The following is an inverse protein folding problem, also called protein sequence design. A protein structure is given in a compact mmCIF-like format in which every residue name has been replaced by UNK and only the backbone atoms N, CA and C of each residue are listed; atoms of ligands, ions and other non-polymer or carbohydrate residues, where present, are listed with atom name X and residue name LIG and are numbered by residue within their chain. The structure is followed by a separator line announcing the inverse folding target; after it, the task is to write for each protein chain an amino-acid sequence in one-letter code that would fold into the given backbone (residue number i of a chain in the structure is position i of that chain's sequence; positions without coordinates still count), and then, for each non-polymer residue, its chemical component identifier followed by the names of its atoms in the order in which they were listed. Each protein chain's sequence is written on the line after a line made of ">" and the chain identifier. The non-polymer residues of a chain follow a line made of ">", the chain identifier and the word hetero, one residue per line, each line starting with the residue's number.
data_IF_508691562574
#
_entry.id   IF_508691562574
#
_cell.length_a   1.000
_cell.length_b   1.000
_cell.length_c   1.000
_cell.angle_alpha   90.00
_cell.angle_beta   90.00
_cell.angle_gamma   90.00
#
_symmetry.space_group_name_H-M   'P 1'
#
loop_
_entity.id
_entity.type
_entity.pdbx_description
1 polymer ?
#
# COMPACT_ATOMS: atom_id res chain seq x y z
N UNK A 1 7.30 -7.83 6.58
CA UNK A 1 6.42 -7.30 6.57
C UNK A 1 5.41 -8.27 6.39
N UNK A 2 4.41 -9.08 6.95
CA UNK A 2 3.13 -10.08 6.27
C UNK A 2 2.45 -8.50 5.82
N UNK A 3 1.41 -9.60 4.61
CA UNK A 3 0.28 -9.01 4.43
C UNK A 3 -0.85 -8.21 5.01
N UNK A 4 -1.33 -8.85 6.47
CA UNK A 4 -1.66 -8.27 7.19
C UNK A 4 -0.77 -6.78 8.12
N UNK A 5 0.51 -6.98 7.87
CA UNK A 5 1.14 -6.11 8.51
C UNK A 5 0.94 -4.69 8.00
N UNK A 6 1.39 -5.00 6.35
CA UNK A 6 1.18 -3.89 5.05
C UNK A 6 0.37 -3.31 5.21
N UNK A 7 -0.96 -3.96 5.09
CA UNK A 7 -2.24 -3.72 4.85
C UNK A 7 -2.99 -2.83 6.37
N UNK A 8 -1.87 -2.92 7.57
CA UNK A 8 -2.53 -2.18 8.80
C UNK A 8 -1.32 -0.75 8.81
N UNK A 9 -0.60 -0.54 8.45
CA UNK A 9 0.73 0.55 8.03
C UNK A 9 -0.10 1.20 6.99
N UNK A 10 -0.23 0.83 5.67
CA UNK A 10 -0.29 1.30 4.97
C UNK A 10 -1.89 1.45 4.32
N UNK A 11 -2.47 2.92 3.69
CA UNK A 11 -3.71 3.42 3.27
C UNK A 11 -4.18 3.01 2.42
N UNK A 12 -5.41 3.02 1.69
CA UNK A 12 -5.78 3.00 0.66
C UNK A 12 -5.25 3.38 -0.76
N UNK A 13 -4.89 5.08 -0.11
CA UNK A 13 -4.01 5.96 -0.27
C UNK A 13 -2.68 5.29 -1.34
N UNK A 14 -2.32 4.79 -0.74
CA UNK A 14 -0.56 4.65 -0.91
C UNK A 14 -0.40 3.36 -1.52
N UNK A 15 -1.67 2.55 -1.40
CA UNK A 15 -1.96 0.84 -1.99
C UNK A 15 -2.13 1.19 -3.62
N UNK A 16 -2.90 2.39 -3.86
CA UNK A 16 -3.73 3.07 -4.85
C UNK A 16 -2.84 3.03 -6.07
N UNK A 17 -1.40 3.92 -6.21
CA UNK A 17 -0.61 4.29 -7.01
C UNK A 17 0.30 3.10 -7.83
N UNK A 18 0.94 2.77 -6.38
CA UNK A 18 1.59 1.30 -6.86
C UNK A 18 1.13 0.06 -7.37
N UNK A 19 -0.41 -0.51 -6.70
CA UNK A 19 -1.01 -1.21 -7.64
C UNK A 19 -1.57 -1.08 -9.20
N UNK A 20 -1.62 0.87 -9.38
CA UNK A 20 -1.65 1.16 -10.62
C UNK A 20 -0.80 0.69 -11.45
N UNK A 21 0.93 1.25 -11.01
CA UNK A 21 1.82 0.33 -11.39
C UNK A 21 2.43 -0.75 -12.11
N UNK A 22 1.10 -1.85 -10.99
CA UNK A 22 1.34 -3.14 -11.29
C UNK A 22 0.69 -3.23 -12.39
N UNK A 23 -0.29 -2.80 -12.79
CA UNK A 23 -1.94 -2.85 -13.35
C UNK A 23 -3.03 -3.92 -12.61
N UNK A 24 -3.11 -3.49 -11.27
CA UNK A 24 -3.64 -4.39 -9.92
C UNK A 24 -5.12 -3.76 -9.98
N UNK A 25 -6.33 -3.66 -10.29
CA UNK A 25 -7.41 -3.82 -10.27
C UNK A 25 -7.75 -3.14 -8.91
N UNK A 26 -7.86 -1.90 -8.14
CA UNK A 26 -8.13 -1.37 -7.81
C UNK A 26 -9.72 -1.09 -7.19
N UNK A 27 -10.51 -1.38 -7.50
CA UNK A 27 -11.96 -1.11 -7.89
C UNK A 27 -12.43 -2.53 -7.02
N UNK A 28 -13.38 -1.70 -5.73
CA UNK A 28 -14.11 -2.62 -5.33
C UNK A 28 -13.44 -3.77 -4.92
N UNK A 29 -12.40 -4.13 -4.15
CA UNK A 29 -11.39 -4.79 -3.50
C UNK A 29 -11.06 -4.27 -2.10
N UNK A 30 -10.82 -5.16 -1.11
CA UNK A 30 -10.50 -4.63 0.26
C UNK A 30 -8.89 -4.13 0.15
N UNK A 31 -8.23 -4.10 1.07
CA UNK A 31 -6.84 -3.30 1.07
C UNK A 31 -5.97 -4.58 1.43
N UNK A 32 -6.67 -5.63 1.52
CA UNK A 32 -5.73 -7.11 2.31
C UNK A 32 -5.76 -7.45 0.80
N UNK A 33 -6.58 -7.57 -0.23
CA UNK A 33 -6.87 -8.18 -1.35
C UNK A 33 -6.03 -7.91 -2.63
N UNK A 34 -5.96 -6.38 -2.11
CA UNK A 34 -4.94 -5.18 -2.91
C UNK A 34 -3.41 -5.61 -2.13
N UNK A 35 -3.04 -5.81 -1.24
CA UNK A 35 -1.71 -6.11 -1.06
C UNK A 35 -1.24 -7.85 -0.61
N UNK A 36 -2.38 -8.44 -1.19
CA UNK A 36 -2.40 -9.91 -1.25
C UNK A 36 -1.97 -9.96 -2.82
N UNK A 37 -2.48 -9.14 -4.15
CA UNK A 37 -2.16 -9.23 -5.04
C UNK A 37 -0.90 -8.22 -5.50
N UNK A 38 -0.25 -8.22 -4.66
CA UNK A 38 1.03 -7.19 -4.91
C UNK A 38 1.99 -8.43 -5.10
N UNK A 39 2.53 -8.43 -6.03
CA UNK A 39 3.70 -8.74 -6.47
C UNK A 39 5.09 -8.96 -5.22
N UNK A 40 6.20 -9.25 -5.17
CA UNK A 40 6.99 -9.03 -3.96
C UNK A 40 7.93 -7.85 -4.39
N UNK A 41 7.83 -7.63 -5.42
CA UNK A 41 8.76 -6.69 -6.40
C UNK A 41 8.33 -5.21 -5.94
N UNK A 42 6.37 -5.21 -6.14
CA UNK A 42 5.75 -4.05 -5.55
C UNK A 42 5.67 -3.94 -4.11
N UNK A 43 5.65 -4.76 -3.06
CA UNK A 43 5.91 -4.74 -1.74
C UNK A 43 7.12 -4.46 -1.20
N UNK A 44 8.44 -4.57 -1.65
CA UNK A 44 9.37 -4.04 -1.70
C UNK A 44 9.54 -2.47 -1.90
N UNK A 45 9.11 -1.79 -3.40
CA UNK A 45 8.42 -0.65 -3.51
C UNK A 45 7.98 -0.22 -2.39
N UNK A 46 6.59 -0.89 -2.52
CA UNK A 46 5.70 0.51 -0.97
C UNK A 46 6.27 0.29 0.27
N UNK A 47 7.69 -0.57 0.73
CA UNK A 47 8.27 -0.68 1.74
C UNK A 47 9.43 0.85 1.55
N UNK A 48 10.29 0.30 0.14
CA UNK A 48 11.53 1.09 -0.13
C UNK A 48 10.92 2.55 -0.75
N UNK A 49 9.96 2.71 -0.87
CA UNK A 49 9.77 4.44 -1.61
C UNK A 49 8.52 4.91 -0.29
N UNK A 50 7.73 4.05 0.18
CA UNK A 50 7.32 4.79 1.59
C UNK A 50 7.96 5.44 2.55
N UNK A 51 9.44 5.12 2.26
CA UNK A 51 10.69 5.52 3.41
C UNK A 51 10.79 6.90 3.19
N UNK A 52 10.62 7.41 2.20
CA UNK A 52 10.69 8.69 1.57
C UNK A 52 9.86 9.63 2.01
N UNK A 53 8.15 9.57 1.58
CA UNK A 53 7.30 10.31 1.47
C UNK A 53 6.12 10.04 2.84
N UNK A 54 6.58 9.13 3.70
CA UNK A 54 5.91 8.94 5.01
C UNK A 54 6.43 9.79 6.41
N UNK A 55 7.14 10.92 5.70
CA UNK A 55 7.20 11.95 6.67
C UNK A 55 5.67 12.73 5.99
N UNK A 56 5.31 13.08 5.80
CA UNK A 56 4.45 13.93 4.82
C UNK A 56 2.94 13.77 4.42
N UNK A 57 2.08 12.81 5.31
CA UNK A 57 0.55 13.75 5.48
C UNK A 57 -0.40 12.58 6.16
N UNK A 58 -0.17 12.39 7.73
CA UNK A 58 -2.01 12.55 7.84
C UNK A 58 -2.39 11.34 8.75
N UNK A 59 -2.08 11.36 9.90
CA UNK A 59 -2.42 10.69 11.44
C UNK A 59 -3.23 11.97 12.34
N UNK A 60 -4.08 12.86 12.06
CA UNK A 60 -4.92 13.49 12.16
C UNK A 60 -6.11 13.00 12.92
N UNK A 61 -6.52 13.37 14.28
CA UNK A 61 -7.87 12.60 14.99
C UNK A 61 -7.54 11.52 16.03
N UNK A 62 -7.63 11.81 17.31
CA UNK A 62 -8.68 13.11 17.93
C UNK A 62 -8.04 13.50 18.77
#
# INVERSE_FOLDING_TARGET
>A
MDIEEIARIYSMRELKPIAKKYGIATRCVKKIDIVKAFPPQAIAELTGEAAEEAAGSGQGRQ
#
